data_IF_599727885491
#
_entry.id   IF_599727885491
#
_cell.length_a   1.000
_cell.length_b   1.000
_cell.length_c   1.000
_cell.angle_alpha   90.00
_cell.angle_beta   90.00
_cell.angle_gamma   90.00
#
_symmetry.space_group_name_H-M   'P 1'
#
loop_
_entity.id
_entity.type
_entity.pdbx_description
1 polymer ?
#
# COMPACT_ATOMS: atom_id res chain seq x y z
N UNK A 1 18.74 9.42 -6.04
CA UNK A 1 19.07 9.72 -4.42
C UNK A 1 19.06 8.76 -3.30
N UNK A 2 19.28 9.01 -2.40
CA UNK A 2 19.68 7.90 -1.13
C UNK A 2 18.38 7.77 -0.62
N UNK A 3 18.48 6.92 0.11
CA UNK A 3 16.99 6.56 1.23
C UNK A 3 18.27 7.32 2.46
N UNK A 4 17.29 8.23 3.44
CA UNK A 4 17.48 8.62 4.43
C UNK A 4 17.01 8.57 5.87
N UNK A 5 16.32 7.31 5.92
CA UNK A 5 16.18 6.49 6.86
C UNK A 5 14.28 6.58 7.78
N UNK A 6 14.24 8.44 7.06
CA UNK A 6 12.86 8.72 7.82
C UNK A 6 11.33 8.01 7.01
N UNK A 7 11.46 7.28 6.34
CA UNK A 7 10.33 5.88 5.71
C UNK A 7 10.09 4.81 6.96
N UNK A 8 11.00 4.84 7.65
CA UNK A 8 10.66 3.43 8.66
C UNK A 8 9.51 4.27 9.49
N UNK A 9 9.10 5.09 9.73
CA UNK A 9 8.14 5.95 10.53
C UNK A 9 6.39 5.63 10.02
N UNK A 10 6.91 5.25 8.66
CA UNK A 10 5.75 4.97 7.69
C UNK A 10 5.83 3.79 6.83
N UNK A 11 6.42 2.70 8.28
CA UNK A 11 6.58 1.15 7.36
C UNK A 11 5.42 1.33 7.76
N UNK A 12 4.90 -0.04 6.50
CA UNK A 12 3.56 -0.75 6.58
C UNK A 12 4.04 -2.20 7.04
N UNK A 13 3.27 -2.80 8.08
CA UNK A 13 3.32 -4.13 8.82
C UNK A 13 2.49 -5.17 7.42
N UNK A 14 3.14 -6.18 7.53
CA UNK A 14 2.31 -7.49 6.66
C UNK A 14 0.84 -7.47 6.65
N UNK A 15 0.52 -7.74 5.84
CA UNK A 15 -1.16 -7.90 6.04
C UNK A 15 -1.23 -9.36 5.51
N UNK A 16 -1.95 -9.79 6.77
CA UNK A 16 -2.28 -11.50 6.81
C UNK A 16 -3.93 -11.37 5.59
N UNK A 17 -3.96 -12.64 5.67
CA UNK A 17 -4.44 -12.82 4.55
C UNK A 17 -5.04 -12.46 3.37
N UNK A 18 -4.05 -11.30 3.00
CA UNK A 18 -4.47 -9.90 1.87
C UNK A 18 -3.28 -9.48 1.14
N UNK A 19 -2.96 -9.33 0.28
CA UNK A 19 -2.02 -9.07 -0.82
C UNK A 19 -1.30 -7.35 -0.29
N UNK A 20 -0.39 -7.10 -0.11
CA UNK A 20 0.04 -5.90 0.05
C UNK A 20 -0.13 -4.73 -0.98
N UNK A 21 -0.29 -4.88 -1.75
CA UNK A 21 -0.76 -4.06 -3.39
C UNK A 21 -2.47 -3.80 -3.34
N UNK A 22 -3.38 -4.98 -2.68
CA UNK A 22 -4.90 -4.59 -2.16
C UNK A 22 -5.07 -3.97 -1.42
N UNK A 23 -4.19 -3.93 -0.47
CA UNK A 23 -4.46 -3.73 0.94
C UNK A 23 -4.25 -1.77 0.78
N UNK A 24 -3.69 -1.34 -0.16
CA UNK A 24 -3.10 -0.01 -0.61
C UNK A 24 -1.76 0.21 -0.04
N UNK A 25 -1.04 -0.84 0.48
CA UNK A 25 0.53 -0.27 0.37
C UNK A 25 1.03 -0.20 -0.38
N UNK A 26 2.07 0.96 -0.14
CA UNK A 26 3.17 1.30 -1.86
C UNK A 26 4.54 0.32 -1.12
N UNK A 27 5.05 0.84 -2.20
CA UNK A 27 7.25 0.18 -1.82
C UNK A 27 7.58 1.01 -2.56
N UNK A 28 8.46 1.53 -1.78
CA UNK A 28 9.87 2.38 -2.41
C UNK A 28 10.35 1.56 -2.99
N UNK A 29 10.80 1.58 -4.51
CA UNK A 29 12.32 0.76 -4.61
C UNK A 29 13.65 1.61 -4.63
N UNK A 30 13.71 2.25 -4.21
CA UNK A 30 15.58 3.14 -3.31
C UNK A 30 15.08 3.03 -1.90
N UNK A 31 14.14 2.81 -1.12
CA UNK A 31 14.51 2.38 0.47
C UNK A 31 13.33 0.65 0.45
N UNK A 32 13.40 0.67 -0.17
CA UNK A 32 12.87 -1.21 -0.29
C UNK A 32 12.17 -1.54 0.64
N UNK A 33 11.35 -0.95 1.32
CA UNK A 33 10.02 -0.82 2.69
C UNK A 33 8.96 -0.68 2.09
N UNK A 34 7.69 -0.89 2.52
CA UNK A 34 6.32 -0.86 2.45
C UNK A 34 6.01 0.27 3.34
N UNK A 35 5.21 1.25 3.11
CA UNK A 35 4.61 2.40 3.06
C UNK A 35 2.95 2.04 3.47
N UNK A 36 2.25 2.93 4.15
CA UNK A 36 1.16 3.31 4.56
C UNK A 36 1.45 4.79 4.67
N UNK A 37 0.70 5.05 2.84
CA UNK A 37 1.42 6.83 2.68
C UNK A 37 0.62 7.45 1.53
N UNK A 38 -0.24 8.18 1.84
CA UNK A 38 -1.01 8.89 0.64
C UNK A 38 -0.60 9.53 -0.57
N UNK A 39 0.69 10.14 -0.17
CA UNK A 39 1.22 10.48 -1.43
C UNK A 39 1.97 9.91 -2.26
N UNK A 40 2.07 10.01 -3.54
CA UNK A 40 2.81 9.54 -5.02
C UNK A 40 4.48 9.35 -4.47
N UNK A 41 5.24 10.03 -3.86
CA UNK A 41 6.33 10.18 -4.01
C UNK A 41 6.47 9.72 -2.12
N UNK A 42 7.95 8.88 -2.53
CA UNK A 42 8.73 8.41 -0.76
C UNK A 42 8.95 9.83 -0.34
N UNK A 43 8.80 10.05 1.06
CA UNK A 43 8.86 10.93 1.66
C UNK A 43 9.97 11.05 2.16
N UNK A 44 11.27 9.81 2.20
CA UNK A 44 12.31 10.05 2.56
C UNK A 44 13.14 9.73 1.35
N UNK A 45 12.99 9.44 0.04
CA UNK A 45 14.18 9.48 -0.76
C UNK A 45 13.60 10.36 -1.98
N UNK A 46 12.14 10.78 -2.15
CA UNK A 46 11.39 11.23 -3.12
C UNK A 46 11.20 10.28 -4.63
N UNK A 47 11.85 9.28 -4.32
CA UNK A 47 11.57 7.98 -5.47
C UNK A 47 9.81 7.73 -5.59
N UNK A 48 8.72 7.79 -6.58
CA UNK A 48 7.93 6.98 -6.88
C UNK A 48 7.42 6.11 -6.09
N UNK A 49 6.75 6.00 -5.47
CA UNK A 49 5.65 4.93 -4.98
C UNK A 49 4.91 3.49 -5.60
N UNK A 50 5.85 2.63 -6.14
CA UNK A 50 4.72 1.23 -6.45
C UNK A 50 3.78 1.34 -5.74
N UNK A 51 2.32 1.38 -6.75
CA UNK A 51 1.10 0.79 -5.97
C UNK A 51 0.64 -0.64 -6.49
N UNK A 52 1.65 -1.07 -7.65
CA UNK A 52 1.42 -2.27 -8.76
C UNK A 52 2.20 -2.94 -8.37
N UNK A 53 2.13 -4.93 -8.43
CA UNK A 53 3.18 -6.00 -8.40
C UNK A 53 4.08 -5.63 -9.88
N UNK A 54 5.29 -5.76 -9.93
CA UNK A 54 6.09 -6.42 -11.14
C UNK A 54 5.44 -7.20 -11.89
N UNK A 55 5.30 -8.43 -11.60
CA UNK A 55 5.21 -9.84 -11.89
C UNK A 55 3.79 -9.84 -12.74
N UNK A 56 3.18 -10.09 -14.13
CA UNK A 56 2.42 -10.10 -14.81
C UNK A 56 1.23 -11.24 -14.06
N UNK A 57 1.88 -12.42 -13.64
CA UNK A 57 0.61 -13.11 -12.60
C UNK A 57 0.24 -12.16 -11.51
N UNK A 58 0.52 -11.52 -10.35
CA UNK A 58 0.14 -11.10 -9.84
C UNK A 58 -0.66 -9.39 -9.72
N UNK A 59 -0.11 -8.89 -10.91
CA UNK A 59 -0.81 -7.84 -11.84
C UNK A 59 -2.32 -8.05 -11.98
N UNK A 60 -2.53 -9.34 -12.77
CA UNK A 60 -3.52 -9.99 -13.19
C UNK A 60 -4.93 -10.16 -11.80
N UNK A 61 -3.91 -10.94 -10.73
CA UNK A 61 -4.99 -11.48 -9.71
C UNK A 61 -5.18 -9.77 -8.93
N UNK A 62 -4.37 -8.64 -8.94
CA UNK A 62 -4.52 -7.31 -8.35
C UNK A 62 -6.00 -6.79 -8.96
N UNK A 63 -5.69 -7.05 -10.36
CA UNK A 63 -6.99 -6.44 -10.89
C UNK A 63 -8.62 -7.43 -11.48
N UNK A 64 -8.82 -8.21 -11.35
CA UNK A 64 -9.45 -9.32 -10.49
C UNK A 64 -10.07 -9.56 -8.98
N UNK A 65 -9.21 -8.97 -7.93
CA UNK A 65 -9.94 -8.09 -7.06
C UNK A 65 -10.21 -7.33 -6.99
N UNK A 66 -9.84 -6.04 -7.60
CA UNK A 66 -10.08 -4.71 -7.74
C UNK A 66 -11.27 -4.59 -8.45
N UNK A 67 -11.42 -5.45 -9.22
CA UNK A 67 -13.20 -6.03 -10.12
C UNK A 67 -13.99 -6.06 -9.55
N UNK A 68 -13.78 -7.20 -8.00
CA UNK A 68 -14.45 -8.03 -7.44
C UNK A 68 -14.80 -6.54 -6.48
N UNK A 69 -14.22 -6.29 -6.14
CA UNK A 69 -14.44 -5.12 -4.47
C UNK A 69 -15.34 -3.67 -5.21
N UNK A 70 -15.08 -3.77 -6.62
CA UNK A 70 -16.30 -2.49 -7.32
C UNK A 70 -17.44 -3.06 -7.72
N UNK A 71 -17.47 -4.30 -7.56
CA UNK A 71 -19.23 -4.75 -7.22
C UNK A 71 -19.53 -5.06 -6.06
N UNK A 72 -19.00 -4.87 -5.31
CA UNK A 72 -19.66 -4.64 -4.11
C UNK A 72 -19.38 -3.52 -2.87
N UNK A 73 -19.98 -2.47 -3.00
CA UNK A 73 -19.68 -1.34 -2.31
C UNK A 73 -19.32 -1.29 -1.12
N UNK A 74 -19.68 -2.33 -0.38
CA UNK A 74 -19.38 -2.60 1.02
C UNK A 74 -17.93 -2.80 1.70
N UNK A 75 -17.23 -2.32 1.31
CA UNK A 75 -15.71 -2.78 1.86
C UNK A 75 -14.25 -1.57 1.72
N UNK A 76 -15.42 -0.30 1.23
CA UNK A 76 -14.50 0.79 1.72
C UNK A 76 -14.84 1.69 3.01
N UNK A 77 -15.17 1.28 3.79
CA UNK A 77 -15.45 1.42 4.94
C UNK A 77 -14.69 0.99 6.40
N UNK A 78 -13.87 0.53 6.27
CA UNK A 78 -13.16 -0.57 7.76
C UNK A 78 -11.73 0.52 7.55
N UNK A 79 -11.83 1.52 7.28
CA UNK A 79 -10.49 2.56 7.84
C UNK A 79 -11.16 3.63 8.83
N UNK A 80 -11.84 4.32 9.16
CA UNK A 80 -12.61 4.97 9.92
C UNK A 80 -12.94 4.72 11.18
N UNK A 81 -12.89 3.49 11.66
CA UNK A 81 -13.18 3.29 13.14
C UNK A 81 -12.15 2.32 13.91
N UNK A 82 -11.05 3.42 14.41
CA UNK A 82 -9.87 2.80 15.03
C UNK A 82 -9.38 3.94 16.17
N UNK A 83 -9.95 5.33 15.61
CA UNK A 83 -9.82 6.63 16.83
C UNK A 83 -11.19 7.20 17.06
N UNK A 84 -11.02 7.07 18.81
CA UNK A 84 -12.19 7.02 19.61
C UNK A 84 -12.60 5.97 19.93
N UNK A 85 -11.74 5.42 20.97
CA UNK A 85 -12.45 5.05 22.54
C UNK A 85 -11.52 5.64 23.00
N UNK A 86 -12.02 6.41 24.42
CA UNK A 86 -11.41 7.13 25.34
C UNK A 86 -10.08 6.10 26.01
#
# INVERSE_FOLDING_TARGET
MTCKGICIRHKAHKPVGAGRYSTGQKRCQICEIFLKWDGLWCPCCGYRLRTKPRNLKYKSKLRAIKKNTMADPKLLHQQSVSTIHK
#
